data_IF_291947908828
#
_entry.id   IF_291947908828
#
_cell.length_a   1.000
_cell.length_b   1.000
_cell.length_c   1.000
_cell.angle_alpha   90.00
_cell.angle_beta   90.00
_cell.angle_gamma   90.00
#
_symmetry.space_group_name_H-M   'P 1'
#
loop_
_entity.id
_entity.type
_entity.pdbx_description
1 polymer ?
#
# COMPACT_ATOMS: atom_id res chain seq x y z
N UNK A 1 0.56 -2.86 5.25
CA UNK A 1 2.17 -3.73 5.31
C UNK A 1 3.12 -2.79 5.51
N UNK A 2 2.75 -1.31 4.73
CA UNK A 2 4.02 -0.50 5.15
C UNK A 2 4.28 0.20 6.74
N UNK A 3 3.17 -0.12 7.50
CA UNK A 3 3.41 0.45 9.07
C UNK A 3 3.98 -0.69 9.75
N UNK A 4 3.21 -1.81 9.05
CA UNK A 4 4.03 -2.83 9.54
C UNK A 4 5.63 -3.89 9.18
N UNK A 5 5.89 -3.20 8.19
CA UNK A 5 7.47 -3.18 7.74
C UNK A 5 7.95 -2.24 8.59
N UNK A 6 7.63 -1.04 8.76
CA UNK A 6 8.14 0.23 9.88
C UNK A 6 8.53 -0.44 11.62
N UNK A 7 8.27 -1.13 12.03
CA UNK A 7 8.27 -1.65 13.20
C UNK A 7 9.52 -2.46 13.24
N UNK A 8 10.84 -2.51 14.10
CA UNK A 8 11.97 -2.99 14.25
C UNK A 8 11.80 -4.21 14.87
N UNK A 9 12.48 -5.57 14.37
CA UNK A 9 12.49 -6.53 15.37
C UNK A 9 13.14 -6.49 16.92
N UNK A 10 12.79 -6.69 18.02
CA UNK A 10 13.51 -6.18 18.98
C UNK A 10 14.59 -7.35 19.48
N UNK A 11 14.34 -8.96 18.67
CA UNK A 11 15.21 -9.99 18.99
C UNK A 11 16.15 -9.78 17.78
N UNK A 12 16.95 -10.76 17.06
CA UNK A 12 17.93 -10.91 15.65
C UNK A 12 18.40 -10.10 15.21
N UNK A 13 18.62 -10.64 13.81
CA UNK A 13 19.57 -10.19 12.76
C UNK A 13 19.10 -8.72 12.44
N UNK A 14 19.92 -7.58 12.78
CA UNK A 14 19.23 -6.08 11.71
C UNK A 14 18.67 -6.03 10.86
N UNK A 15 17.73 -5.88 10.45
CA UNK A 15 17.31 -5.90 9.00
C UNK A 15 17.18 -4.62 8.16
N UNK A 16 17.36 -4.66 7.38
CA UNK A 16 17.11 -3.22 6.09
C UNK A 16 15.65 -2.87 6.21
N UNK A 17 15.26 -1.61 6.92
CA UNK A 17 13.93 -1.36 6.78
C UNK A 17 13.26 -0.78 5.47
N UNK A 18 12.37 -1.26 4.78
CA UNK A 18 11.70 -0.13 3.68
C UNK A 18 10.91 0.97 4.29
N UNK A 19 11.58 2.64 4.62
CA UNK A 19 9.94 2.83 4.11
C UNK A 19 9.35 3.06 2.93
N UNK A 20 7.74 3.76 3.03
CA UNK A 20 7.36 4.24 1.85
C UNK A 20 8.14 5.01 1.04
N UNK A 21 8.37 4.51 -0.03
CA UNK A 21 9.45 5.50 -0.94
C UNK A 21 8.32 7.11 -1.75
N UNK A 22 8.79 7.81 -1.38
CA UNK A 22 8.54 9.49 -1.62
C UNK A 22 8.33 10.04 -0.30
N UNK A 23 7.47 11.70 -0.68
CA UNK A 23 7.05 12.10 0.48
C UNK A 23 5.72 12.60 0.39
N UNK A 24 4.87 12.64 1.53
CA UNK A 24 3.47 12.18 1.66
C UNK A 24 3.20 13.54 0.70
N UNK A 25 1.93 13.87 -0.10
CA UNK A 25 1.34 14.91 -0.77
C UNK A 25 1.04 16.00 -0.24
N UNK A 26 1.41 17.34 -0.62
CA UNK A 26 1.11 18.75 -0.27
C UNK A 26 -0.73 18.73 -0.26
N UNK A 27 -0.62 18.50 0.65
CA UNK A 27 -2.33 18.74 0.95
C UNK A 27 -2.93 20.48 0.33
N UNK A 28 -2.25 20.90 -0.15
CA UNK A 28 -2.78 22.25 -1.27
C UNK A 28 -3.09 21.99 -2.31
N UNK A 29 -2.79 20.49 -3.27
CA UNK A 29 -2.10 19.86 -3.84
C UNK A 29 -2.31 18.18 -4.10
N UNK A 30 -3.49 18.03 -3.57
CA UNK A 30 -3.80 16.49 -3.52
C UNK A 30 -3.84 16.43 -4.41
N UNK A 31 -3.27 15.41 -5.06
CA UNK A 31 -3.35 14.54 -6.43
C UNK A 31 -4.98 14.14 -7.03
N UNK A 32 -5.60 13.85 -8.26
CA UNK A 32 -6.36 13.11 -8.47
C UNK A 32 -6.76 11.85 -8.04
N UNK A 33 -8.25 11.60 -8.33
CA UNK A 33 -7.92 9.78 -7.64
C UNK A 33 -7.56 9.92 -6.28
N UNK A 34 -6.96 8.62 -5.88
CA UNK A 34 -6.48 8.26 -4.82
C UNK A 34 -5.42 8.94 -4.09
N UNK A 35 -5.26 9.54 -3.34
CA UNK A 35 -4.14 10.24 -2.88
C UNK A 35 -2.92 9.91 -2.70
N UNK A 36 -2.72 8.36 -2.51
CA UNK A 36 -1.97 7.61 -1.68
C UNK A 36 -0.90 7.30 -3.51
N UNK A 37 -1.68 6.87 -4.36
CA UNK A 37 -1.50 6.79 -6.04
C UNK A 37 0.32 6.85 -6.22
N UNK A 38 0.56 8.29 -5.90
CA UNK A 38 2.01 8.86 -6.21
C UNK A 38 2.87 7.79 -5.17
N UNK A 39 2.87 7.38 -4.61
CA UNK A 39 3.83 6.37 -3.78
C UNK A 39 3.32 4.71 -3.65
N UNK A 40 2.02 4.55 -3.78
CA UNK A 40 1.53 3.38 -3.48
C UNK A 40 2.20 2.23 -4.77
N UNK A 41 3.43 1.77 -4.33
CA UNK A 41 3.71 0.07 -5.45
C UNK A 41 2.50 -0.31 -6.59
N UNK A 42 1.32 -0.37 -5.85
CA UNK A 42 0.07 -0.85 -6.40
C UNK A 42 -0.11 -0.49 -7.29
N UNK A 43 -0.35 0.88 -7.24
CA UNK A 43 -1.05 1.87 -8.38
C UNK A 43 -1.10 1.18 -9.55
N UNK A 44 -2.26 1.39 -10.48
CA UNK A 44 -2.54 1.21 -12.27
C UNK A 44 -3.34 2.59 -11.96
N UNK A 45 -4.04 2.26 -12.90
CA UNK A 45 -4.69 3.74 -13.69
C UNK A 45 -5.78 4.12 -13.27
N UNK A 46 -6.62 3.15 -13.05
CA UNK A 46 -8.04 3.66 -11.87
C UNK A 46 -7.28 4.47 -10.68
N UNK A 47 -5.69 4.46 -9.97
CA UNK A 47 -5.83 4.81 -8.93
C UNK A 47 -5.81 6.62 -9.03
N UNK A 48 -4.99 6.88 -10.37
CA UNK A 48 -5.02 8.09 -10.57
C UNK A 48 -5.68 9.23 -11.60
N UNK A 49 -7.14 8.66 -11.73
CA UNK A 49 -8.21 9.38 -12.05
C UNK A 49 -9.69 8.82 -11.00
N UNK A 50 -9.85 7.84 -10.76
CA UNK A 50 -10.66 7.55 -9.56
C UNK A 50 -10.76 7.40 -8.51
N UNK A 51 -11.86 8.42 -7.26
CA UNK A 51 -11.65 8.27 -6.22
C UNK A 51 -12.28 7.25 -5.47
N UNK A 52 -11.13 6.57 -4.45
CA UNK A 52 -12.13 4.94 -3.99
C UNK A 52 -12.98 5.26 -2.99
N UNK A 53 -13.88 4.21 -3.02
CA UNK A 53 -14.91 4.26 -2.26
C UNK A 53 -14.76 3.66 -0.73
N UNK A 54 -15.44 3.78 0.23
CA UNK A 54 -15.14 3.49 1.59
C UNK A 54 -16.03 1.80 1.14
N UNK A 55 -15.44 0.91 1.63
CA UNK A 55 -16.11 -0.43 1.83
C UNK A 55 -15.48 -1.39 3.00
N UNK A 56 -16.21 -2.28 3.04
CA UNK A 56 -15.82 -3.48 4.29
C UNK A 56 -14.73 -4.21 3.70
N UNK A 57 -13.45 -4.73 4.51
CA UNK A 57 -12.59 -5.49 4.29
C UNK A 57 -12.58 -6.76 4.01
N UNK A 58 -11.50 -7.40 3.59
CA UNK A 58 -12.06 -8.54 2.81
C UNK A 58 -12.23 -9.59 4.03
N UNK A 59 -11.75 -9.93 5.20
CA UNK A 59 -12.27 -10.67 6.56
C UNK A 59 -14.09 -10.15 6.90
N UNK A 60 -14.75 -11.33 6.34
CA UNK A 60 -15.99 -11.27 6.97
C UNK A 60 -16.28 -11.15 8.02
N UNK A 61 -15.55 -11.42 9.35
CA UNK A 61 -15.29 -11.35 10.36
C UNK A 61 -15.26 -10.37 11.48
N UNK A 62 -14.35 -9.45 10.51
CA UNK A 62 -13.83 -7.87 10.91
C UNK A 62 -14.89 -6.85 10.78
N UNK A 63 -14.78 -5.81 11.57
CA UNK A 63 -15.45 -4.12 11.05
C UNK A 63 -14.33 -3.21 10.64
N UNK A 64 -13.05 -4.09 9.58
CA UNK A 64 -12.74 -3.08 8.82
C UNK A 64 -12.71 -2.98 7.78
N UNK A 65 -12.97 -1.34 7.66
CA UNK A 65 -12.85 -0.60 6.16
C UNK A 65 -11.93 -0.09 5.46
N UNK A 66 -11.84 0.30 4.36
CA UNK A 66 -10.98 0.27 3.95
C UNK A 66 -11.27 1.53 2.37
N UNK A 67 -10.28 1.77 1.96
CA UNK A 67 -11.03 2.67 0.48
C UNK A 67 -9.48 2.38 -0.44
N UNK A 68 -9.66 1.44 -1.16
CA UNK A 68 -8.79 0.81 -2.12
C UNK A 68 -9.45 0.02 -3.25
N UNK A 69 -8.68 0.49 -4.50
CA UNK A 69 -9.15 0.07 -5.86
C UNK A 69 -8.93 -1.69 -6.00
N UNK A 70 -7.60 -1.97 -5.23
CA UNK A 70 -7.21 -3.72 -5.08
C UNK A 70 -8.34 -4.36 -4.60
N UNK A 71 -8.87 -3.82 -3.65
CA UNK A 71 -10.24 -4.40 -3.07
C UNK A 71 -11.72 -4.58 -3.75
N UNK A 72 -11.63 -3.43 -5.02
CA UNK A 72 -13.03 -2.99 -5.54
C UNK A 72 -13.32 -3.82 -6.57
N UNK A 73 -14.31 -4.58 -6.81
CA UNK A 73 -14.40 -5.68 -7.53
C UNK A 73 -14.44 -5.03 -8.76
N UNK A 74 -14.78 -3.61 -8.87
CA UNK A 74 -14.72 -3.12 -10.38
C UNK A 74 -13.68 -2.55 -11.14
N UNK A 75 -12.50 -2.78 -10.16
CA UNK A 75 -11.23 -3.09 -11.05
C UNK A 75 -10.32 -4.02 -10.42
N UNK A 76 -10.61 -5.26 -9.66
CA UNK A 76 -9.61 -6.00 -9.52
C UNK A 76 -10.61 -7.38 -8.91
N UNK A 77 -10.88 -8.23 -9.75
CA UNK A 77 -11.52 -9.19 -9.55
C UNK A 77 -10.93 -10.20 -8.60
N UNK A 78 -9.80 -10.27 -8.52
CA UNK A 78 -9.09 -11.62 -7.31
C UNK A 78 -7.83 -10.61 -6.85
N UNK A 79 -8.31 -9.82 -5.59
CA UNK A 79 -7.03 -9.20 -4.78
C UNK A 79 -6.13 -10.02 -4.00
N UNK A 80 -4.97 -9.34 -3.88
CA UNK A 80 -3.60 -9.85 -3.65
C UNK A 80 -4.17 -10.51 -2.04
N UNK A 81 -3.03 -11.59 -2.18
CA UNK A 81 -3.11 -11.92 -0.51
C UNK A 81 -2.27 -10.75 0.05
N UNK A 82 -1.97 -11.00 1.54
CA UNK A 82 -1.58 -10.83 2.36
C UNK A 82 0.16 -11.25 1.67
N UNK A 83 0.49 -12.66 1.83
CA UNK A 83 1.50 -12.61 1.21
C UNK A 83 2.08 -12.03 -0.32
N UNK A 84 1.39 -11.95 -1.12
CA UNK A 84 1.59 -11.40 -2.05
C UNK A 84 1.62 -9.40 -1.68
N UNK A 85 1.30 -8.83 -0.81
CA UNK A 85 1.59 -7.46 -0.79
C UNK A 85 3.07 -7.44 0.10
N UNK A 86 3.39 -8.52 1.03
CA UNK A 86 4.14 -8.71 1.57
C UNK A 86 5.62 -8.61 0.83
N UNK A 87 5.95 -9.63 -0.12
CA UNK A 87 7.14 -9.83 -1.23
C UNK A 87 6.95 -8.59 -1.89
N UNK A 88 6.16 -8.09 -2.55
CA UNK A 88 6.11 -6.81 -3.13
C UNK A 88 7.03 -5.42 -2.35
N UNK A 89 6.64 -5.18 -0.68
CA UNK A 89 7.09 -4.11 -0.18
C UNK A 89 8.65 -4.54 0.17
N UNK A 90 9.08 -5.83 0.36
CA UNK A 90 10.44 -6.75 0.63
C UNK A 90 11.21 -6.33 -0.44
N UNK A 91 10.49 -6.61 -2.10
CA UNK A 91 11.36 -5.96 -3.02
C UNK A 91 11.54 -4.49 -3.28
N UNK A 92 11.03 -4.11 -3.21
CA UNK A 92 11.15 -2.17 -2.57
C UNK A 92 12.20 -1.54 -1.79
N UNK A 93 12.08 -2.71 -0.80
CA UNK A 93 13.38 -2.17 0.77
C UNK A 93 14.12 -2.78 0.27
N UNK A 94 14.66 -3.80 -0.92
CA UNK A 94 15.77 -4.23 -1.57
C UNK A 94 16.59 -3.14 -2.73
N UNK A 95 15.96 -3.02 -3.47
CA UNK A 95 15.81 -1.52 -4.24
C UNK A 95 16.19 -0.65 -3.96
N UNK A 96 15.64 0.15 -2.74
CA UNK A 96 16.07 1.58 -2.19
C UNK A 96 17.02 1.49 -1.27
N UNK A 97 17.71 0.25 -1.14
CA UNK A 97 19.04 -0.22 -0.10
C UNK A 97 20.42 -0.06 -1.19
N UNK A 98 20.35 0.78 -2.52
CA UNK A 98 21.03 1.01 -3.95
C UNK A 98 21.45 2.79 -3.18
N UNK A 99 22.73 2.68 -2.46
CA UNK A 99 23.47 3.80 -2.23
C UNK A 99 23.00 4.56 -0.69
#
# INVERSE_FOLDING_TARGET
YGLLNSFPTLHGPRRVMAGIPGSPPDLRAVPPGCAFHPRCPFAFDACSTVLPVLQAGPQEASQQTMACHLYDARFTATPPTTADLAAKYEALAERSGVE
#
